data_IF_196571474328
#
_entry.id   IF_196571474328
#
_cell.length_a   1.000
_cell.length_b   1.000
_cell.length_c   1.000
_cell.angle_alpha   90.00
_cell.angle_beta   90.00
_cell.angle_gamma   90.00
#
_symmetry.space_group_name_H-M   'P 1'
#
loop_
_entity.id
_entity.type
_entity.pdbx_description
1 polymer ?
#
# COMPACT_ATOMS: atom_id res chain seq x y z
N UNK A 1 -9.14 -12.69 -0.38
CA UNK A 1 -8.36 -11.73 -1.53
C UNK A 1 -9.01 -11.69 -2.80
N UNK A 2 -8.62 -10.85 -3.78
CA UNK A 2 -9.68 -10.66 -4.74
C UNK A 2 -8.42 -9.95 -6.18
N UNK A 3 -8.47 -10.08 -7.10
CA UNK A 3 -7.35 -9.50 -7.71
C UNK A 3 -7.49 -7.45 -8.15
N UNK A 4 -6.82 -7.45 -7.97
CA UNK A 4 -6.82 -6.04 -8.50
C UNK A 4 -6.65 -5.67 -10.26
N UNK A 5 -6.18 -4.69 -10.17
CA UNK A 5 -5.76 -4.27 -12.02
C UNK A 5 -4.63 -5.13 -12.27
N UNK A 6 -4.50 -5.10 -13.64
CA UNK A 6 -2.76 -5.20 -13.34
C UNK A 6 -1.93 -4.61 -13.79
N UNK A 7 -0.66 -5.04 -13.35
CA UNK A 7 0.40 -3.57 -13.53
C UNK A 7 1.33 -3.90 -14.56
N UNK A 8 1.33 -2.56 -15.31
CA UNK A 8 1.71 -2.25 -17.04
C UNK A 8 3.37 -2.01 -16.80
N UNK A 9 3.87 -2.36 -17.71
CA UNK A 9 5.47 -1.47 -17.63
C UNK A 9 5.27 -0.34 -18.22
N UNK A 10 4.11 0.35 -18.79
CA UNK A 10 3.87 2.01 -19.03
C UNK A 10 3.33 2.79 -18.38
N UNK A 11 2.72 1.79 -17.03
CA UNK A 11 2.13 2.92 -15.69
C UNK A 11 3.44 3.60 -15.00
N UNK A 12 4.53 3.20 -15.74
CA UNK A 12 5.36 3.76 -13.95
C UNK A 12 5.19 3.22 -12.61
N UNK A 13 4.62 1.84 -12.21
CA UNK A 13 4.52 1.00 -10.94
C UNK A 13 3.54 1.64 -10.03
N UNK A 14 2.68 3.07 -10.10
CA UNK A 14 1.87 3.34 -9.47
C UNK A 14 0.45 2.33 -8.75
N UNK A 15 0.18 1.32 -9.80
CA UNK A 15 -0.96 0.18 -9.84
C UNK A 15 -0.29 -0.60 -8.54
N UNK A 16 1.52 -0.91 -8.45
CA UNK A 16 1.48 -1.73 -7.33
C UNK A 16 1.16 -1.18 -6.06
N UNK A 17 1.15 -0.06 -5.88
CA UNK A 17 0.80 0.53 -4.22
C UNK A 17 -0.67 0.39 -4.70
N UNK A 18 -1.47 1.04 -4.83
CA UNK A 18 -2.92 0.35 -4.99
C UNK A 18 -3.12 -1.18 -4.67
N UNK A 19 -2.52 -1.92 -5.60
CA UNK A 19 -2.82 -3.01 -5.47
C UNK A 19 -2.52 -4.04 -4.11
N UNK A 20 -0.91 -4.03 -4.02
CA UNK A 20 -0.62 -4.22 -2.37
C UNK A 20 -0.92 -3.72 -1.37
N UNK A 21 -1.38 -1.94 -1.43
CA UNK A 21 -1.69 -1.72 -0.39
C UNK A 21 -3.12 -2.04 0.80
N UNK A 22 -4.27 -2.78 -0.69
CA UNK A 22 -5.21 -3.18 -0.09
C UNK A 22 -5.28 -4.65 0.07
N UNK A 23 -4.43 -5.62 -0.24
CA UNK A 23 -3.79 -7.31 -0.05
C UNK A 23 -4.75 -7.35 -1.01
N UNK A 24 -4.58 -7.10 -1.91
CA UNK A 24 -5.21 -7.44 -3.69
C UNK A 24 -3.98 -8.34 -4.29
N UNK A 25 -4.40 -9.05 -5.06
CA UNK A 25 -3.62 -9.77 -5.80
C UNK A 25 -2.51 -9.45 -7.06
N UNK A 26 -1.38 -9.40 -6.77
CA UNK A 26 -0.53 -8.77 -7.98
C UNK A 26 -0.82 -9.62 -9.61
N UNK A 27 -1.22 -9.01 -10.24
CA UNK A 27 -1.10 -9.76 -11.76
C UNK A 27 -0.46 -8.45 -12.35
N UNK A 28 0.15 -9.16 -13.54
CA UNK A 28 1.15 -8.27 -14.43
C UNK A 28 0.68 -8.69 -15.86
N UNK A 29 0.68 -7.73 -16.64
CA UNK A 29 0.57 -7.52 -17.98
C UNK A 29 1.67 -6.68 -19.12
N UNK A 30 2.29 -7.72 -19.46
CA UNK A 30 2.78 -7.48 -20.80
C UNK A 30 2.23 -6.87 -22.27
N UNK A 31 2.25 -5.93 -22.60
CA UNK A 31 1.66 -5.34 -23.98
C UNK A 31 2.44 -5.27 -24.67
N UNK A 32 2.08 -5.16 -26.52
CA UNK A 32 2.54 -5.24 -27.53
C UNK A 32 3.04 -4.49 -28.61
N UNK A 33 4.13 -4.25 -29.11
CA UNK A 33 4.31 -2.98 -29.54
C UNK A 33 2.98 -2.55 -30.44
N UNK A 34 2.10 -3.09 -30.74
CA UNK A 34 1.09 -2.87 -31.64
C UNK A 34 -0.26 -1.99 -31.14
N UNK A 35 -0.02 -1.97 -29.61
CA UNK A 35 -0.91 -1.00 -28.99
C UNK A 35 -0.12 0.50 -29.65
N UNK A 36 -1.28 1.37 -29.23
CA UNK A 36 -0.76 3.16 -29.30
C UNK A 36 -0.50 3.52 -28.74
N UNK A 37 0.13 2.99 -27.62
CA UNK A 37 1.03 4.23 -26.93
C UNK A 37 2.45 3.74 -27.40
N UNK A 38 3.03 4.68 -26.65
CA UNK A 38 4.51 5.20 -27.10
C UNK A 38 5.96 3.33 -27.27
N UNK A 39 6.23 3.35 -28.05
CA UNK A 39 6.95 1.84 -28.04
C UNK A 39 7.60 1.98 -26.90
N UNK A 40 8.63 2.40 -26.33
CA UNK A 40 9.22 2.91 -25.42
C UNK A 40 8.30 2.74 -23.83
N UNK A 41 7.56 2.96 -23.77
CA UNK A 41 6.90 3.06 -22.70
C UNK A 41 6.96 0.87 -22.10
N UNK A 42 6.62 0.44 -23.50
CA UNK A 42 6.91 -1.27 -22.81
C UNK A 42 7.81 -2.08 -22.50
N UNK A 43 9.26 -0.80 -22.96
CA UNK A 43 10.13 -1.70 -23.13
C UNK A 43 11.04 -1.64 -21.18
N UNK A 44 11.30 -3.05 -20.83
CA UNK A 44 11.80 -3.23 -19.73
C UNK A 44 13.43 -2.47 -19.11
N UNK A 45 13.20 -1.39 -18.87
CA UNK A 45 14.49 -0.53 -18.81
C UNK A 45 15.26 -0.85 -17.03
N UNK A 46 16.52 -0.33 -17.25
CA UNK A 46 17.31 -0.99 -15.74
C UNK A 46 16.36 0.03 -14.55
N UNK A 47 15.66 0.83 -14.60
CA UNK A 47 15.16 2.08 -13.73
C UNK A 47 13.65 0.56 -13.47
N UNK A 48 12.91 0.56 -14.55
CA UNK A 48 11.83 -0.39 -14.11
C UNK A 48 11.88 -1.56 -13.56
N UNK A 49 12.83 -2.15 -14.18
CA UNK A 49 13.35 -3.65 -13.72
C UNK A 49 13.74 -3.72 -12.00
N UNK A 50 14.39 -2.15 -11.58
CA UNK A 50 14.45 -2.14 -10.36
C UNK A 50 13.43 -1.76 -9.06
N UNK A 51 12.40 -0.91 -9.87
CA UNK A 51 11.23 -0.29 -9.12
C UNK A 51 10.11 -2.08 -9.00
N UNK A 52 9.86 -2.90 -10.39
CA UNK A 52 9.32 -4.00 -10.00
C UNK A 52 10.00 -5.13 -9.12
N UNK A 53 11.05 -4.97 -9.17
CA UNK A 53 11.89 -6.60 -8.20
C UNK A 53 11.35 -5.43 -6.95
N UNK A 54 11.64 -4.37 -6.42
CA UNK A 54 11.32 -3.55 -4.89
C UNK A 54 10.22 -4.17 -4.66
N UNK A 55 8.93 -3.68 -5.49
CA UNK A 55 7.65 -3.86 -5.36
C UNK A 55 6.92 -5.51 -5.75
N UNK A 56 7.62 -6.16 -5.82
CA UNK A 56 7.22 -7.60 -6.07
C UNK A 56 7.77 -8.67 -4.88
N UNK A 57 9.26 -7.77 -4.72
CA UNK A 57 9.40 -8.38 -2.94
C UNK A 57 9.24 -8.01 -1.80
N UNK A 58 8.36 -7.05 -1.93
CA UNK A 58 7.33 -6.03 -0.66
C UNK A 58 6.19 -6.99 -0.70
N UNK A 59 5.59 -7.23 -1.91
CA UNK A 59 4.38 -8.23 -1.79
C UNK A 59 4.53 -9.38 -1.71
N UNK A 60 5.65 -10.19 -1.60
CA UNK A 60 5.76 -12.04 -1.40
C UNK A 60 6.30 -11.95 -0.06
N UNK A 61 7.35 -10.83 0.70
CA UNK A 61 7.59 -10.31 1.98
C UNK A 61 6.34 -10.18 2.77
N UNK A 62 5.12 -9.35 2.97
CA UNK A 62 4.00 -8.85 3.09
C UNK A 62 2.74 -10.04 3.07
N UNK A 63 2.71 -10.21 1.96
CA UNK A 63 1.85 -11.39 1.30
C UNK A 63 0.34 -10.95 2.23
N UNK A 64 -0.11 -9.90 2.02
CA UNK A 64 -1.10 -9.08 2.53
C UNK A 64 -2.45 -10.01 1.70
N UNK A 65 -2.42 -10.82 0.68
CA UNK A 65 -3.47 -11.40 0.11
C UNK A 65 -4.17 -12.65 1.20
N UNK A 66 -2.88 -12.70 2.38
CA UNK A 66 -3.40 -14.07 3.08
C UNK A 66 -3.84 -13.66 3.92
N UNK A 67 -3.64 -12.29 4.45
CA UNK A 67 -4.28 -11.68 5.60
C UNK A 67 -5.84 -11.31 5.68
N UNK A 68 -6.59 -10.31 6.28
CA UNK A 68 -8.20 -10.19 6.05
C UNK A 68 -7.82 -9.17 5.71
N UNK A 69 -9.12 -8.85 5.03
CA UNK A 69 -9.26 -7.14 5.11
C UNK A 69 -10.30 -6.74 5.66
N UNK A 70 -9.78 -5.38 6.60
CA UNK A 70 -10.72 -4.66 7.40
C UNK A 70 -11.49 -4.07 6.90
N UNK A 71 -12.80 -4.10 5.87
CA UNK A 71 -13.71 -3.08 5.43
C UNK A 71 -14.52 -2.52 6.05
N UNK A 72 -14.77 -2.52 7.32
CA UNK A 72 -15.81 -1.67 8.32
C UNK A 72 -15.11 -1.14 9.18
N UNK A 73 -13.32 -1.10 9.11
CA UNK A 73 -12.56 0.29 9.75
C UNK A 73 -13.03 1.87 9.07
N UNK A 74 -12.91 1.81 7.88
CA UNK A 74 -13.26 2.98 7.22
C UNK A 74 -14.39 3.00 6.34
N UNK A 75 -14.80 4.32 6.21
CA UNK A 75 -16.12 4.70 5.24
C UNK A 75 -15.58 4.99 4.00
N UNK A 76 -15.21 4.21 3.15
CA UNK A 76 -14.78 4.72 1.48
C UNK A 76 -15.78 5.83 0.82
N UNK A 77 -15.15 7.14 1.08
CA UNK A 77 -16.02 7.99 0.09
C UNK A 77 -16.19 9.22 1.25
N UNK A 78 -16.15 9.21 2.79
CA UNK A 78 -16.37 9.47 3.52
C UNK A 78 -15.10 10.07 4.37
N UNK A 79 -14.34 9.28 4.76
CA UNK A 79 -13.12 9.09 5.33
C UNK A 79 -11.97 9.64 4.46
N UNK A 80 -11.35 10.74 5.16
CA UNK A 80 -10.20 11.20 4.53
C UNK A 80 -8.79 11.05 5.17
N UNK A 81 -7.60 10.56 4.61
CA UNK A 81 -7.59 10.34 3.14
C UNK A 81 -8.49 8.72 3.14
N UNK A 82 -8.68 8.11 1.76
CA UNK A 82 -9.14 7.24 1.53
C UNK A 82 -8.08 6.36 2.10
N UNK A 83 -8.77 5.66 3.15
CA UNK A 83 -7.93 4.45 3.89
C UNK A 83 -8.52 2.87 3.74
N UNK A 84 -7.17 1.83 3.47
CA UNK A 84 -8.00 0.42 3.65
C UNK A 84 -6.79 -0.21 4.84
N UNK A 85 -7.21 -0.98 5.35
CA UNK A 85 -6.57 -2.37 6.41
C UNK A 85 -6.94 -3.52 6.28
N UNK A 86 -5.84 -4.19 6.30
CA UNK A 86 -5.46 -5.76 6.53
C UNK A 86 -4.91 -6.05 7.80
N UNK A 87 -5.24 -6.72 8.34
CA UNK A 87 -5.10 -7.82 9.30
C UNK A 87 -4.19 -9.02 8.89
N UNK A 88 -2.88 -8.75 9.37
CA UNK A 88 -2.17 -10.39 9.39
C UNK A 88 -1.36 -10.27 10.11
N UNK A 89 -1.43 -11.99 11.04
CA UNK A 89 -0.27 -12.31 11.67
C UNK A 89 -0.22 -11.36 13.21
N UNK A 90 -1.23 -10.84 13.06
CA UNK A 90 -1.61 -9.97 14.21
C UNK A 90 -1.02 -8.51 14.32
N UNK A 91 -0.52 -8.56 13.19
CA UNK A 91 -0.23 -6.86 12.85
C UNK A 91 -1.65 -6.13 11.78
N UNK A 92 -1.55 -4.94 11.90
CA UNK A 92 -2.10 -4.18 10.86
C UNK A 92 -1.58 -3.28 9.87
N UNK A 93 -2.09 -3.20 8.58
CA UNK A 93 -1.22 -2.76 7.63
C UNK A 93 -2.19 -1.68 6.85
N UNK A 94 -1.79 -0.41 7.10
CA UNK A 94 -2.89 0.52 6.44
C UNK A 94 -2.85 1.05 5.13
N UNK A 95 -3.38 1.62 4.08
CA UNK A 95 -2.94 2.20 2.89
C UNK A 95 -3.52 3.28 3.02
N UNK A 96 -3.05 4.34 2.58
CA UNK A 96 -3.75 5.67 3.14
C UNK A 96 -3.26 6.46 1.34
N UNK A 97 -4.48 6.54 0.28
CA UNK A 97 -4.45 7.04 -0.75
C UNK A 97 -5.10 8.60 -0.99
N UNK A 98 -4.49 9.39 -1.71
CA UNK A 98 -4.53 10.89 -2.08
C UNK A 98 -4.06 11.40 -2.56
N UNK A 99 -4.10 12.47 -3.87
CA UNK A 99 -3.45 12.82 -4.46
C UNK A 99 -2.52 13.82 -3.88
N UNK A 100 -2.71 14.01 -2.57
CA UNK A 100 -1.66 15.02 -1.80
C UNK A 100 -2.42 15.28 -0.60
N UNK A 101 -1.19 14.50 0.94
CA UNK A 101 -1.79 15.06 2.14
C UNK A 101 -1.01 15.33 3.10
N UNK A 102 -1.10 16.04 3.92
CA UNK A 102 -0.53 16.45 5.25
C UNK A 102 -1.03 16.90 6.25
N UNK A 103 -1.47 15.89 7.54
CA UNK A 103 -2.14 15.90 8.30
C UNK A 103 -2.06 15.11 9.21
N UNK A 104 -3.26 14.82 10.31
CA UNK A 104 -3.51 13.21 11.01
C UNK A 104 -4.15 12.64 10.49
N UNK A 105 -3.74 11.30 10.76
CA UNK A 105 -4.65 10.05 10.00
C UNK A 105 -5.17 9.25 11.16
N UNK A 106 -6.03 8.61 11.05
CA UNK A 106 -6.61 7.52 12.47
C UNK A 106 -6.13 6.35 12.26
N UNK A 107 -5.59 5.63 13.12
CA UNK A 107 -5.41 3.93 12.65
C UNK A 107 -6.28 3.15 13.55
N UNK A 108 -7.18 2.40 12.73
CA UNK A 108 -8.40 2.23 13.69
C UNK A 108 -8.28 0.40 13.66
N UNK A 109 -8.51 -0.34 14.81
CA UNK A 109 -8.89 -1.41 14.79
C UNK A 109 -7.55 -2.16 15.39
N UNK A 110 -6.85 -1.36 15.98
CA UNK A 110 -5.77 -1.40 16.92
C UNK A 110 -6.04 -2.28 18.49
N UNK A 111 -5.70 -3.15 19.08
CA UNK A 111 -5.87 -3.82 20.17
C UNK A 111 -5.10 -3.31 21.03
N UNK A 112 -5.91 -3.73 22.06
CA UNK A 112 -4.51 -3.12 23.59
C UNK A 112 -3.27 -3.05 23.16
N UNK A 113 -2.21 -2.86 23.91
CA UNK A 113 -0.71 -2.15 23.94
C UNK A 113 -0.36 -1.02 22.73
N UNK A 114 0.58 -1.27 22.68
CA UNK A 114 1.74 0.02 21.94
C UNK A 114 1.76 -0.94 20.85
N UNK A 115 1.51 -0.26 19.36
CA UNK A 115 2.40 -0.10 18.10
C UNK A 115 3.34 0.49 17.47
N UNK A 116 4.67 -0.03 17.30
CA UNK A 116 5.49 0.67 16.01
C UNK A 116 4.90 0.80 14.97
N UNK A 117 4.88 1.89 14.16
CA UNK A 117 4.39 2.57 12.89
C UNK A 117 5.71 2.28 12.09
N UNK A 118 5.58 2.00 11.25
CA UNK A 118 6.69 1.97 9.98
C UNK A 118 5.98 1.84 8.49
N UNK A 119 6.80 2.46 7.39
CA UNK A 119 6.56 2.97 6.04
C UNK A 119 7.02 1.65 5.55
N UNK A 120 6.32 0.47 5.04
CA UNK A 120 7.26 -0.49 4.78
C UNK A 120 7.38 -0.79 2.88
N UNK A 121 7.56 0.71 2.83
CA UNK A 121 7.67 0.58 1.13
C UNK A 121 9.28 1.22 1.13
N UNK A 122 9.51 2.17 2.19
CA UNK A 122 10.82 3.06 2.27
C UNK A 122 11.58 2.92 3.61
N UNK A 123 10.85 2.02 4.22
CA UNK A 123 11.55 1.57 5.47
C UNK A 123 12.32 2.35 6.72
N UNK A 124 11.20 3.20 6.99
CA UNK A 124 10.69 4.37 7.14
C UNK A 124 10.26 4.03 8.54
N UNK A 125 10.74 4.66 10.38
CA UNK A 125 9.93 4.31 11.18
C UNK A 125 9.35 5.54 11.39
N UNK A 126 7.99 5.67 11.80
CA UNK A 126 7.20 6.82 12.29
C UNK A 126 6.61 7.07 12.87
N UNK A 127 6.81 6.25 14.25
CA UNK A 127 6.35 6.58 15.70
C UNK A 127 5.70 5.58 15.98
N UNK A 128 5.03 5.59 17.29
CA UNK A 128 4.15 4.38 17.84
C UNK A 128 3.04 5.25 18.22
N UNK A 129 1.68 4.14 18.28
CA UNK A 129 0.33 4.57 18.89
C UNK A 129 0.02 3.78 19.25
N UNK A 130 -1.18 3.72 19.82
CA UNK A 130 -2.35 2.99 20.81
C UNK A 130 -3.34 2.98 20.51
N UNK A 131 -4.20 2.01 20.60
CA UNK A 131 -5.89 2.31 20.61
C UNK A 131 -6.22 3.62 21.32
N UNK A 132 -6.22 4.14 22.48
CA UNK A 132 -6.54 5.18 23.04
C UNK A 132 -5.47 6.16 22.18
N UNK A 133 -4.81 6.14 21.52
CA UNK A 133 -4.00 7.35 20.46
C UNK A 133 -3.26 6.98 19.86
N UNK A 134 -4.33 6.15 18.76
CA UNK A 134 -4.01 6.27 17.48
C UNK A 134 -3.96 7.13 16.02
N UNK A 135 -3.79 8.14 17.28
CA UNK A 135 -3.36 9.43 15.41
C UNK A 135 -1.54 9.57 14.78
N UNK A 136 -1.70 9.91 14.02
CA UNK A 136 -0.46 9.75 13.33
C UNK A 136 -0.36 10.91 12.28
N UNK A 137 0.77 12.25 12.92
CA UNK A 137 0.59 13.39 11.58
C UNK A 137 1.86 12.41 10.48
N UNK A 138 0.93 12.61 9.64
CA UNK A 138 2.41 12.06 8.24
C UNK A 138 1.65 13.40 6.80
N UNK A 139 2.52 13.21 6.00
CA UNK A 139 2.52 13.74 4.96
C UNK A 139 2.90 12.53 3.61
N UNK A 140 2.40 13.34 2.38
CA UNK A 140 2.38 11.55 1.24
C UNK A 140 2.10 12.38 -0.14
N UNK A 141 2.33 11.91 -1.12
CA UNK A 141 1.96 12.06 -2.55
C UNK A 141 1.53 10.62 -3.25
N UNK A 142 0.31 10.81 -3.45
CA UNK A 142 -0.30 9.32 -3.94
C UNK A 142 -0.76 8.09 -2.96
N UNK A 143 0.04 7.93 -2.15
CA UNK A 143 -0.18 6.29 -1.54
C UNK A 143 0.96 6.48 -0.15
N UNK A 144 0.46 6.06 0.83
CA UNK A 144 1.41 5.77 2.09
C UNK A 144 0.78 4.01 2.21
N UNK A 145 1.63 3.72 2.46
CA UNK A 145 1.64 2.07 3.00
C UNK A 145 2.53 2.05 4.26
N UNK A 146 1.63 1.81 5.26
CA UNK A 146 1.91 1.43 6.51
C UNK A 146 1.40 -0.06 7.02
N UNK A 147 2.67 -0.24 8.41
CA UNK A 147 2.54 -1.38 9.01
C UNK A 147 2.50 -1.23 10.63
N UNK A 148 1.42 -1.11 11.31
CA UNK A 148 1.50 -0.99 12.90
C UNK A 148 1.93 -2.88 13.60
N UNK A 149 3.20 -2.53 14.46
CA UNK A 149 3.76 -3.93 14.85
C UNK A 149 3.23 -4.04 16.37
N UNK A 150 2.83 -4.84 16.89
CA UNK A 150 2.71 -5.21 18.72
C UNK A 150 4.70 -5.14 19.11
N UNK A 151 4.44 -3.99 19.88
CA UNK A 151 5.90 -3.98 21.19
C UNK A 151 5.77 -5.06 21.85
#
# INVERSE_FOLDING_TARGET
AYAGDHVELSDGGDDFASTVGIGAVVSTKFTWPEDPKPKDSYLLTAVKEAKWRKWIGIYKDKMLPKGQYRGELYDIGFDKPETHAVEKDGRLYYAFYAKEWSGQVELRGLKEGRYRVRDYVEDRELGEVSAASNKLKIGFERALLLEAIPV
#
